data_IF_247353637495
#
_entry.id   IF_247353637495
#
_cell.length_a   1.000
_cell.length_b   1.000
_cell.length_c   1.000
_cell.angle_alpha   90.00
_cell.angle_beta   90.00
_cell.angle_gamma   90.00
#
_symmetry.space_group_name_H-M   'P 1'
#
loop_
_entity.id
_entity.type
_entity.pdbx_description
1 polymer ?
#
# COMPACT_ATOMS: atom_id res chain seq x y z
N UNK A 1 -9.64 16.32 17.88
CA UNK A 1 -8.00 16.24 18.59
C UNK A 1 -7.79 17.55 18.56
N UNK A 2 -7.65 18.18 20.39
CA UNK A 2 -7.75 19.57 20.60
C UNK A 2 -5.76 19.45 20.46
N UNK A 3 -6.19 20.37 19.32
CA UNK A 3 -4.61 21.06 19.05
C UNK A 3 -3.94 22.33 19.63
N UNK A 4 -4.53 22.76 20.79
CA UNK A 4 -4.38 23.68 22.05
C UNK A 4 -3.92 22.59 23.21
N UNK A 5 -2.51 23.25 23.06
CA UNK A 5 -1.56 23.07 24.28
C UNK A 5 -1.81 24.16 25.09
N UNK A 6 -2.15 23.95 26.62
CA UNK A 6 -2.28 25.29 27.87
C UNK A 6 -0.54 25.56 27.62
N UNK A 7 -0.59 26.96 27.72
CA UNK A 7 1.08 27.33 28.00
C UNK A 7 1.60 26.51 29.24
N UNK A 8 1.01 26.38 30.30
CA UNK A 8 1.47 25.88 31.55
C UNK A 8 1.47 24.12 31.27
N UNK A 9 0.79 23.79 30.06
CA UNK A 9 1.33 22.50 29.60
C UNK A 9 2.57 22.18 28.98
N UNK A 10 3.45 21.31 29.83
CA UNK A 10 4.69 20.88 28.90
C UNK A 10 4.52 20.30 27.44
N UNK A 11 5.28 20.88 26.37
CA UNK A 11 5.72 20.50 25.30
C UNK A 11 5.96 19.14 25.26
N UNK A 12 5.26 18.26 23.94
CA UNK A 12 5.13 16.47 23.91
C UNK A 12 6.42 16.43 23.36
N UNK A 13 6.83 15.37 24.76
CA UNK A 13 8.55 15.11 24.15
C UNK A 13 8.35 14.11 22.70
N UNK A 14 7.31 13.65 22.00
CA UNK A 14 7.58 13.33 20.89
C UNK A 14 6.15 14.31 19.73
N UNK A 15 6.68 14.89 19.23
CA UNK A 15 6.05 14.61 17.52
C UNK A 15 5.45 13.64 16.71
N UNK A 16 5.12 12.86 17.11
CA UNK A 16 4.88 11.35 17.24
C UNK A 16 4.22 11.08 15.32
N UNK A 17 4.59 10.89 14.46
CA UNK A 17 3.94 10.77 12.98
C UNK A 17 2.33 10.09 13.87
N UNK A 18 1.42 11.06 12.48
CA UNK A 18 0.10 10.72 12.85
C UNK A 18 -0.09 9.64 12.14
N UNK A 19 -1.65 8.73 13.15
CA UNK A 19 -2.09 7.65 12.50
C UNK A 19 -2.46 7.67 11.26
N UNK A 20 -2.59 6.57 10.52
CA UNK A 20 -3.39 6.08 9.51
C UNK A 20 -4.68 6.93 9.35
N UNK A 21 -5.03 6.01 10.05
CA UNK A 21 -7.25 6.72 10.62
C UNK A 21 -6.56 8.29 10.01
N UNK A 22 -6.02 9.24 10.94
CA UNK A 22 -6.11 10.64 11.06
C UNK A 22 -5.37 11.34 9.91
N UNK A 23 -4.44 11.05 9.08
CA UNK A 23 -4.43 10.93 7.89
C UNK A 23 -5.43 11.17 6.57
N UNK A 24 -5.99 9.85 6.55
CA UNK A 24 -7.26 9.58 5.66
C UNK A 24 -8.55 10.09 6.44
N UNK A 25 -8.45 11.12 7.51
CA UNK A 25 -9.50 12.19 7.70
C UNK A 25 -9.14 13.45 7.56
N UNK A 26 -7.77 13.71 7.57
CA UNK A 26 -7.39 15.05 6.58
C UNK A 26 -7.16 15.26 5.42
N UNK A 27 -7.21 13.92 4.49
CA UNK A 27 -7.07 13.84 3.03
C UNK A 27 -8.71 14.16 2.83
N UNK A 28 -9.92 13.24 3.33
CA UNK A 28 -11.01 13.66 2.72
C UNK A 28 -11.55 15.30 3.43
N UNK A 29 -10.97 15.67 4.61
CA UNK A 29 -11.36 17.17 4.47
C UNK A 29 -10.68 17.94 3.68
N UNK A 30 -9.33 17.90 3.44
CA UNK A 30 -8.95 18.70 2.49
C UNK A 30 -10.10 18.46 0.67
N UNK A 31 -10.16 17.43 0.05
CA UNK A 31 -10.94 16.86 -0.41
C UNK A 31 -12.98 17.73 -0.51
N UNK A 32 -12.96 17.84 0.76
CA UNK A 32 -14.26 18.75 0.75
C UNK A 32 -14.18 20.36 0.62
N UNK A 33 -12.69 20.68 1.11
CA UNK A 33 -12.34 21.81 0.99
C UNK A 33 -12.37 22.62 -0.03
N UNK A 34 -11.59 21.52 -0.99
CA UNK A 34 -11.43 21.64 -2.36
C UNK A 34 -12.96 22.14 -3.17
N UNK A 35 -13.64 21.22 -3.24
CA UNK A 35 -15.06 21.23 -3.51
C UNK A 35 -15.86 22.32 -3.16
N UNK A 36 -15.77 22.89 -1.79
CA UNK A 36 -16.04 24.16 -1.40
C UNK A 36 -15.87 25.60 -2.07
N UNK A 37 -14.38 25.33 -2.33
CA UNK A 37 -13.31 26.64 -2.86
C UNK A 37 -13.79 26.37 -4.26
N UNK A 38 -14.12 25.71 -4.80
CA UNK A 38 -14.34 25.05 -6.41
C UNK A 38 -15.56 26.18 -6.79
N UNK A 39 -16.72 25.62 -5.81
CA UNK A 39 -17.82 25.94 -6.33
C UNK A 39 -18.84 27.31 -5.18
N UNK A 40 -17.36 27.91 -4.72
CA UNK A 40 -17.71 29.02 -4.13
C UNK A 40 -17.04 30.13 -4.94
N UNK A 41 -15.56 30.42 -5.07
CA UNK A 41 -14.70 30.61 -5.59
C UNK A 41 -14.41 30.86 -6.79
N UNK A 42 -14.48 29.40 -7.43
CA UNK A 42 -14.31 29.24 -8.89
C UNK A 42 -13.00 28.51 -9.24
N UNK A 43 -12.43 28.91 -8.49
CA UNK A 43 -10.55 28.41 -8.32
C UNK A 43 -10.29 27.58 -6.85
N UNK A 44 -9.33 26.86 -6.78
CA UNK A 44 -8.80 26.03 -5.33
C UNK A 44 -7.44 27.15 -5.05
N UNK A 45 -7.35 26.93 -3.85
CA UNK A 45 -6.30 27.83 -3.55
C UNK A 45 -5.55 27.12 -3.49
N UNK A 46 -3.93 27.65 -3.46
CA UNK A 46 -2.60 27.16 -3.99
C UNK A 46 -2.17 26.47 -2.56
N UNK A 47 -2.32 27.01 -1.91
CA UNK A 47 -2.08 25.93 -0.33
C UNK A 47 -2.80 24.93 0.13
N UNK A 48 -4.76 24.87 -0.22
CA UNK A 48 -5.11 23.77 -0.51
C UNK A 48 -4.54 22.65 -1.62
N UNK A 49 -4.48 23.16 -2.93
CA UNK A 49 -3.83 22.24 -3.45
C UNK A 49 -2.49 21.79 -2.83
N UNK A 50 -1.48 22.53 -2.45
CA UNK A 50 -0.30 21.91 -2.04
C UNK A 50 -0.50 20.87 -0.81
N UNK A 51 -1.49 21.09 0.06
CA UNK A 51 -1.56 20.32 1.30
C UNK A 51 -2.11 19.17 0.75
N UNK A 52 -3.23 18.81 -0.71
CA UNK A 52 -3.82 17.61 -0.58
C UNK A 52 -2.21 16.75 -2.19
N UNK A 53 -1.66 17.64 -2.41
CA UNK A 53 -0.40 16.68 -2.55
C UNK A 53 0.42 16.13 -1.69
N UNK A 54 1.05 16.69 -1.02
CA UNK A 54 1.38 16.43 0.13
C UNK A 54 0.86 15.25 0.77
N UNK A 55 -0.50 14.98 1.15
CA UNK A 55 -1.51 14.17 1.63
C UNK A 55 -1.72 12.97 0.65
N UNK A 56 -1.51 12.82 -0.81
CA UNK A 56 -1.23 12.09 -1.86
C UNK A 56 0.26 11.39 -1.56
N UNK A 57 1.10 12.22 -1.74
CA UNK A 57 2.75 11.39 -1.56
C UNK A 57 2.94 10.60 -0.29
N UNK A 58 1.95 11.06 0.79
CA UNK A 58 2.18 10.47 2.37
C UNK A 58 1.35 9.09 2.41
N UNK A 59 0.08 9.02 1.43
CA UNK A 59 -0.48 7.75 1.53
C UNK A 59 -0.09 7.07 0.66
N UNK A 60 0.90 7.47 -0.26
CA UNK A 60 1.68 6.11 -0.98
C UNK A 60 2.82 6.03 -0.51
N UNK A 61 2.95 6.33 0.38
CA UNK A 61 4.53 6.15 1.25
C UNK A 61 4.23 5.21 2.34
N UNK A 62 3.24 5.11 2.79
CA UNK A 62 2.04 4.30 3.75
C UNK A 62 1.83 2.89 2.63
N UNK A 63 1.26 3.16 1.31
CA UNK A 63 0.05 2.03 0.81
C UNK A 63 2.15 1.25 0.21
N UNK A 64 2.91 1.68 0.19
CA UNK A 64 3.84 0.79 -0.37
C UNK A 64 4.39 -0.14 0.91
N UNK A 65 3.91 0.41 1.76
CA UNK A 65 4.22 -0.91 2.68
C UNK A 65 5.91 -0.11 3.98
N UNK A 66 6.41 -1.03 4.72
CA UNK A 66 8.06 -0.13 5.28
C UNK A 66 8.65 -0.64 3.59
N UNK A 67 9.57 -0.17 3.05
CA UNK A 67 10.48 0.07 2.44
C UNK A 67 11.71 -0.94 2.80
N UNK A 68 10.98 -1.91 1.96
CA UNK A 68 11.93 -3.39 2.43
C UNK A 68 13.55 -3.36 2.71
N UNK A 69 13.98 -3.41 4.19
CA UNK A 69 15.14 -3.28 4.84
C UNK A 69 15.42 -4.41 3.79
N UNK A 70 16.50 -4.41 3.05
CA UNK A 70 17.75 -5.15 2.85
C UNK A 70 18.51 -5.49 4.03
N UNK A 71 17.89 -6.59 5.08
CA UNK A 71 18.46 -7.23 6.00
C UNK A 71 19.63 -7.91 5.56
N UNK A 72 21.09 -8.30 5.65
CA UNK A 72 22.16 -8.97 4.66
C UNK A 72 21.68 -9.72 5.40
N UNK A 73 21.58 -10.89 4.28
CA UNK A 73 21.91 -12.27 4.40
C UNK A 73 23.20 -12.48 5.90
N UNK A 74 22.77 -12.86 6.87
CA UNK A 74 23.80 -13.37 7.95
C UNK A 74 24.92 -14.57 7.56
N UNK A 75 25.71 -14.27 6.88
CA UNK A 75 27.22 -15.08 6.81
C UNK A 75 27.10 -15.34 7.61
N UNK A 76 27.27 -16.56 8.70
CA UNK A 76 27.59 -17.25 10.05
C UNK A 76 26.94 -18.39 10.58
N UNK A 77 27.30 -19.83 9.72
CA UNK A 77 27.39 -21.05 10.26
C UNK A 77 27.38 -22.18 9.65
N UNK A 78 28.85 -21.51 8.80
CA UNK A 78 30.31 -22.84 8.59
C UNK A 78 30.53 -23.11 9.76
N UNK A 79 30.45 -24.32 10.36
CA UNK A 79 31.32 -25.32 11.39
C UNK A 79 30.51 -27.04 11.12
N UNK A 80 31.16 -28.06 10.46
CA UNK A 80 30.91 -28.82 11.33
C UNK A 80 29.69 -29.92 11.19
N UNK A 81 29.68 -30.60 10.68
CA UNK A 81 29.22 -32.12 10.59
C UNK A 81 29.37 -33.31 9.57
N UNK A 82 30.73 -33.77 9.60
CA UNK A 82 31.13 -34.88 9.53
C UNK A 82 30.46 -35.34 8.48
N UNK A 83 31.00 -35.60 6.99
CA UNK A 83 31.54 -37.02 6.21
C UNK A 83 30.80 -38.36 7.06
N UNK A 84 29.50 -39.18 6.78
CA UNK A 84 29.68 -40.26 6.39
C UNK A 84 28.94 -40.90 5.63
N UNK A 85 30.00 -41.86 3.75
CA UNK A 85 29.24 -42.39 3.24
C UNK A 85 28.31 -43.77 3.35
N UNK A 86 26.58 -43.64 2.50
CA UNK A 86 26.34 -45.04 2.23
C UNK A 86 24.97 -44.56 2.01
N UNK A 87 25.04 -44.91 0.63
CA UNK A 87 24.79 -46.39 -0.09
C UNK A 87 23.12 -46.63 0.26
N UNK A 88 22.29 -46.54 -0.88
CA UNK A 88 21.23 -47.70 -1.20
C UNK A 88 20.55 -47.12 -2.56
N UNK A 89 20.73 -48.29 -3.09
CA UNK A 89 19.98 -48.30 -4.53
C UNK A 89 18.46 -48.44 -4.75
N UNK A 90 18.02 -47.87 -6.06
CA UNK A 90 16.91 -48.58 -6.59
C UNK A 90 15.41 -47.77 -7.00
N UNK A 91 15.00 -48.16 -7.83
CA UNK A 91 13.59 -48.52 -8.31
C UNK A 91 12.64 -47.65 -8.94
N UNK A 92 12.89 -46.97 -9.97
CA UNK A 92 11.38 -47.25 -11.58
C UNK A 92 10.07 -46.80 -10.15
N UNK A 93 9.45 -45.94 -11.40
CA UNK A 93 8.64 -46.51 -12.35
C UNK A 93 6.93 -45.51 -12.38
N UNK A 94 6.52 -44.92 -12.92
CA UNK A 94 5.90 -44.13 -13.89
C UNK A 94 4.64 -43.81 -13.09
N UNK A 95 4.05 -42.65 -13.26
CA UNK A 95 3.07 -41.71 -14.28
C UNK A 95 1.47 -41.87 -13.81
N UNK A 96 1.06 -40.89 -13.26
CA UNK A 96 -0.39 -40.05 -13.51
C UNK A 96 -0.38 -38.37 -13.63
N UNK A 97 -0.94 -38.00 -14.83
CA UNK A 97 -1.15 -36.27 -14.87
C UNK A 97 -2.26 -35.89 -14.76
N UNK A 98 -3.08 -35.77 -13.34
CA UNK A 98 -4.45 -35.80 -13.12
C UNK A 98 -4.39 -33.58 -13.35
N UNK A 99 -5.12 -33.43 -14.73
CA UNK A 99 -5.80 -32.57 -14.66
C UNK A 99 -6.68 -31.69 -14.23
N UNK A 100 -6.37 -30.29 -13.86
CA UNK A 100 -7.35 -29.64 -13.12
C UNK A 100 -7.37 -28.45 -14.27
N UNK A 101 -8.25 -28.22 -15.47
CA UNK A 101 -8.65 -27.05 -16.27
C UNK A 101 -9.43 -26.11 -15.25
N UNK A 102 -9.85 -25.36 -15.01
CA UNK A 102 -11.10 -24.91 -14.18
C UNK A 102 -10.62 -23.36 -14.44
N UNK A 103 -10.58 -22.84 -15.54
CA UNK A 103 -10.74 -21.12 -16.16
C UNK A 103 -11.76 -20.86 -15.62
N UNK A 104 -12.09 -19.64 -15.52
CA UNK A 104 -13.19 -19.18 -14.78
C UNK A 104 -13.66 -17.93 -15.81
N UNK A 105 -15.17 -18.71 -16.25
CA UNK A 105 -15.65 -17.68 -17.75
C UNK A 105 -15.87 -16.27 -17.70
N UNK A 106 -15.01 -15.87 -17.94
CA UNK A 106 -15.39 -14.01 -18.68
C UNK A 106 -16.45 -14.10 -19.09
N UNK A 107 -17.49 -13.62 -18.41
CA UNK A 107 -18.81 -13.17 -18.89
C UNK A 107 -18.29 -11.91 -20.25
N UNK A 108 -19.24 -11.84 -21.65
CA UNK A 108 -19.53 -11.06 -22.53
C UNK A 108 -19.73 -9.51 -22.11
N UNK A 109 -18.88 -8.21 -22.78
CA UNK A 109 -19.41 -7.40 -23.76
C UNK A 109 -20.34 -6.71 -23.01
N UNK A 110 -20.10 -5.48 -23.70
CA UNK A 110 -21.28 -4.31 -23.05
C UNK A 110 -20.04 -2.80 -23.90
N UNK A 111 -20.39 -2.76 -25.16
CA UNK A 111 -19.77 -1.79 -26.01
C UNK A 111 -20.33 -0.35 -25.72
N UNK A 112 -19.66 0.62 -25.84
CA UNK A 112 -20.08 1.97 -25.18
C UNK A 112 -20.15 2.73 -26.73
N UNK A 113 -20.59 2.47 -27.19
CA UNK A 113 -20.19 2.92 -29.06
C UNK A 113 -21.77 2.45 -29.73
N UNK A 114 -22.51 3.62 -29.48
CA UNK A 114 -23.92 4.02 -30.20
C UNK A 114 -24.53 5.02 -29.28
N UNK A 115 -24.57 6.29 -28.94
CA UNK A 115 -24.92 7.18 -28.45
C UNK A 115 -25.09 8.66 -29.13
N UNK A 116 -24.79 8.81 -30.68
CA UNK A 116 -24.81 10.13 -31.26
C UNK A 116 -25.54 9.85 -32.52
N UNK A 117 -27.08 9.66 -32.64
CA UNK A 117 -27.71 9.84 -33.70
C UNK A 117 -29.09 10.06 -33.22
N UNK A 118 -29.57 11.24 -33.44
CA UNK A 118 -31.13 11.78 -32.80
C UNK A 118 -31.34 13.36 -32.79
#
# INVERSE_FOLDING_TARGET
>A
MKSRISPDEPFPARLERLRDEDVEVLNSKVHREIEHEFSTDGEVDAETAARKDELADELDERDAGPRLSLVPPREDDDAERGSTSAGHDSATQAGDPGASAGLSARARGGSWADAQRG
#
